data_IF_745124574611
#
_entry.id   IF_745124574611
#
_cell.length_a   1.000
_cell.length_b   1.000
_cell.length_c   1.000
_cell.angle_alpha   90.00
_cell.angle_beta   90.00
_cell.angle_gamma   90.00
#
_symmetry.space_group_name_H-M   'P 1'
#
loop_
_entity.id
_entity.type
_entity.pdbx_description
1 polymer ?
#
# COMPACT_ATOMS: atom_id res chain seq x y z
N UNK A 1 -18.06 -10.71 -20.83
CA UNK A 1 -16.73 -11.77 -20.29
C UNK A 1 -17.03 -11.51 -18.82
N UNK A 2 -16.91 -12.45 -17.98
CA UNK A 2 -16.80 -12.44 -16.42
C UNK A 2 -15.36 -11.58 -16.04
N UNK A 3 -15.74 -10.04 -15.09
CA UNK A 3 -14.49 -9.37 -14.79
C UNK A 3 -13.92 -10.52 -13.83
N UNK A 4 -12.41 -9.95 -13.64
CA UNK A 4 -11.88 -10.83 -12.62
C UNK A 4 -11.99 -10.55 -11.56
N UNK A 5 -12.24 -11.74 -10.78
CA UNK A 5 -12.78 -11.17 -9.64
C UNK A 5 -11.62 -10.41 -8.48
N UNK A 6 -11.41 -9.90 -7.45
CA UNK A 6 -10.42 -9.33 -6.96
C UNK A 6 -11.04 -9.85 -5.20
N UNK A 7 -9.57 -10.37 -4.60
CA UNK A 7 -9.43 -10.71 -3.22
C UNK A 7 -10.08 -8.99 -2.56
N UNK A 8 -10.42 -9.09 -1.56
CA UNK A 8 -10.76 -8.15 -0.49
C UNK A 8 -9.85 -7.05 -0.54
N UNK A 9 -8.11 -8.05 -0.38
CA UNK A 9 -7.37 -6.60 -0.41
C UNK A 9 -6.99 -5.75 -1.71
N UNK A 10 -7.29 -6.62 -2.54
CA UNK A 10 -6.97 -5.76 -4.28
C UNK A 10 -8.25 -4.90 -4.20
N UNK A 11 -9.35 -5.49 -3.45
CA UNK A 11 -10.57 -4.30 -3.78
C UNK A 11 -10.71 -2.98 -3.30
N UNK A 12 -9.64 -3.36 -1.78
CA UNK A 12 -9.26 -1.96 -0.92
C UNK A 12 -8.45 -1.17 -2.02
N UNK A 13 -7.24 -2.08 -2.27
CA UNK A 13 -6.32 -1.11 -3.54
C UNK A 13 -7.09 -0.36 -4.15
N UNK A 14 -8.13 -1.09 -5.06
CA UNK A 14 -9.00 -0.51 -6.30
C UNK A 14 -10.06 0.58 -5.72
N UNK A 15 -10.16 0.47 -4.53
CA UNK A 15 -11.06 1.12 -4.29
C UNK A 15 -10.17 2.56 -3.38
N UNK A 16 -8.92 2.48 -3.78
CA UNK A 16 -8.10 3.98 -3.04
C UNK A 16 -7.41 4.51 -4.01
N UNK A 17 -7.57 3.97 -5.63
CA UNK A 17 -7.23 4.55 -6.58
C UNK A 17 -7.78 5.57 -6.91
N UNK A 18 -7.25 6.63 -7.20
CA UNK A 18 -8.19 8.37 -7.43
C UNK A 18 -7.21 8.15 -8.44
N UNK A 19 -7.41 8.51 -9.72
CA UNK A 19 -6.19 9.45 -10.89
C UNK A 19 -6.85 8.96 -12.54
N UNK A 20 -6.69 9.50 -13.54
CA UNK A 20 -6.88 9.33 -14.75
C UNK A 20 -6.03 8.28 -15.12
N UNK A 21 -4.82 8.70 -14.82
CA UNK A 21 -3.46 7.88 -15.71
C UNK A 21 -2.72 6.74 -14.38
N UNK A 22 -2.79 5.42 -14.61
CA UNK A 22 -2.28 4.91 -13.44
C UNK A 22 -1.13 3.62 -13.27
N UNK A 23 -0.54 3.31 -12.88
CA UNK A 23 0.95 2.43 -12.98
C UNK A 23 0.84 1.09 -12.16
N UNK A 24 0.53 0.03 -12.25
CA UNK A 24 0.31 -0.97 -11.49
C UNK A 24 2.09 -1.73 -11.70
N UNK A 25 2.91 -1.20 -10.16
CA UNK A 25 3.92 -2.40 -10.25
C UNK A 25 3.86 -3.47 -9.96
N UNK A 26 4.63 -4.83 -10.64
CA UNK A 26 4.45 -6.34 -10.32
C UNK A 26 2.68 -6.76 -10.14
N UNK A 27 2.09 -6.36 -11.49
CA UNK A 27 0.97 -6.72 -11.90
C UNK A 27 0.75 -8.18 -11.67
N UNK A 28 1.69 -8.61 -11.77
CA UNK A 28 1.37 -10.68 -11.97
C UNK A 28 0.66 -10.77 -13.00
N UNK A 29 -1.04 -10.97 -12.78
CA UNK A 29 -2.00 -11.01 -13.60
C UNK A 29 -2.61 -10.38 -14.70
N UNK A 30 -2.30 -8.62 -14.31
CA UNK A 30 -3.17 -7.61 -15.04
C UNK A 30 -4.34 -7.79 -14.05
N UNK A 31 -4.80 -8.42 -13.34
CA UNK A 31 -6.39 -8.30 -12.94
C UNK A 31 -6.84 -7.17 -12.06
N UNK A 32 -5.88 -6.22 -11.52
CA UNK A 32 -6.31 -4.68 -11.00
C UNK A 32 -6.41 -3.49 -11.94
N UNK A 33 -5.15 -3.31 -13.22
CA UNK A 33 -5.57 -2.88 -14.36
C UNK A 33 -6.61 -3.05 -15.33
N UNK A 34 -7.06 -4.26 -15.35
CA UNK A 34 -8.38 -4.39 -16.24
C UNK A 34 -9.40 -3.84 -15.48
N UNK A 35 -9.79 -4.21 -13.48
CA UNK A 35 -10.69 -3.67 -13.34
C UNK A 35 -10.92 -2.18 -13.23
N UNK A 36 -9.64 -1.48 -12.55
CA UNK A 36 -9.56 -0.35 -13.22
C UNK A 36 -10.40 0.70 -14.28
N UNK A 37 -9.55 0.18 -15.44
CA UNK A 37 -10.35 0.09 -16.83
C UNK A 37 -12.14 0.56 -17.11
N UNK A 38 -11.79 -1.31 -17.06
CA UNK A 38 -13.47 -1.78 -16.75
C UNK A 38 -14.76 -1.04 -16.10
N UNK A 39 -14.22 -0.37 -14.94
CA UNK A 39 -15.44 -0.06 -13.65
C UNK A 39 -15.12 1.54 -14.39
N UNK A 40 -13.85 2.06 -15.37
CA UNK A 40 -14.11 3.59 -15.57
C UNK A 40 -13.28 4.82 -14.35
N UNK A 41 -12.31 3.70 -13.32
CA UNK A 41 -11.90 4.25 -12.53
C UNK A 41 -10.46 5.11 -13.06
N UNK A 42 -10.14 4.65 -13.86
CA UNK A 42 -8.96 5.01 -14.89
C UNK A 42 -9.00 5.00 -16.23
N UNK A 43 -8.74 6.22 -17.33
CA UNK A 43 -9.04 5.87 -18.84
C UNK A 43 -7.50 5.31 -19.07
N UNK A 44 -6.40 5.36 -18.43
CA UNK A 44 -5.11 4.52 -19.03
C UNK A 44 -4.38 3.92 -17.77
N UNK A 45 -3.95 2.71 -18.06
CA UNK A 45 -3.17 2.06 -16.70
C UNK A 45 -1.98 1.48 -17.61
N UNK A 46 -0.77 1.82 -16.84
CA UNK A 46 0.87 0.97 -17.49
C UNK A 46 0.79 -0.30 -16.34
N UNK A 47 0.93 -1.15 -16.64
CA UNK A 47 0.97 -2.53 -16.15
C UNK A 47 2.30 -3.09 -16.21
N UNK A 48 3.40 -3.13 -15.27
CA UNK A 48 4.87 -3.14 -14.98
C UNK A 48 5.11 -4.97 -14.30
N UNK A 49 5.67 -5.38 -15.14
CA UNK A 49 6.18 -6.98 -14.45
C UNK A 49 7.41 -7.34 -14.94
N UNK A 50 8.10 -8.00 -13.79
CA UNK A 50 9.33 -8.32 -14.16
C UNK A 50 9.50 -9.38 -14.81
N UNK A 51 9.19 -10.82 -14.22
CA UNK A 51 9.31 -12.03 -14.45
C UNK A 51 8.47 -11.95 -15.86
N UNK A 52 8.82 -12.85 -16.79
CA UNK A 52 8.75 -13.19 -18.36
C UNK A 52 7.15 -14.27 -18.15
N UNK A 53 7.54 -15.27 -17.14
CA UNK A 53 6.11 -15.51 -17.02
C UNK A 53 4.51 -14.80 -16.61
N UNK A 54 4.78 -13.94 -15.46
CA UNK A 54 3.39 -13.20 -15.20
C UNK A 54 3.29 -12.46 -16.19
N UNK A 55 4.38 -11.57 -16.35
CA UNK A 55 4.17 -10.82 -18.07
C UNK A 55 3.71 -11.11 -18.72
N UNK A 56 3.79 -12.94 -19.21
CA UNK A 56 3.04 -13.11 -20.42
C UNK A 56 1.38 -13.60 -20.04
N UNK A 57 1.25 -13.89 -18.93
CA UNK A 57 -0.07 -13.77 -18.95
C UNK A 57 -0.84 -12.79 -18.50
N UNK A 58 -0.48 -11.33 -17.49
CA UNK A 58 -0.96 -10.10 -17.80
C UNK A 58 -1.31 -9.95 -19.62
N UNK A 59 -0.37 -9.84 -20.35
CA UNK A 59 -0.61 -10.10 -21.67
C UNK A 59 -1.98 -10.05 -22.32
N UNK A 60 -1.74 -11.79 -21.75
CA UNK A 60 -2.86 -12.52 -23.12
C UNK A 60 -4.21 -11.89 -22.08
N UNK A 61 -4.44 -11.55 -20.33
CA UNK A 61 -5.33 -11.29 -20.02
C UNK A 61 -5.92 -10.04 -20.76
N UNK A 62 -5.03 -8.90 -20.63
CA UNK A 62 -5.56 -7.69 -21.18
C UNK A 62 -6.05 -7.98 -22.85
N UNK A 63 -5.16 -8.58 -23.70
CA UNK A 63 -5.86 -9.04 -24.50
C UNK A 63 -7.24 -9.74 -24.82
N UNK A 64 -7.16 -10.64 -23.92
CA UNK A 64 -8.68 -11.03 -23.70
C UNK A 64 -10.06 -10.31 -23.34
N UNK A 65 -9.24 -9.55 -22.53
CA UNK A 65 -10.32 -8.47 -22.09
C UNK A 65 -10.59 -7.19 -23.25
N UNK A 66 -9.93 -7.09 -24.20
CA UNK A 66 -10.18 -6.33 -25.40
C UNK A 66 -9.55 -4.70 -23.99
N UNK A 67 -8.69 -5.03 -23.94
CA UNK A 67 -8.03 -3.55 -23.57
C UNK A 67 -6.88 -3.18 -23.36
N UNK A 68 -6.15 -3.45 -24.64
CA UNK A 68 -4.71 -3.46 -25.21
C UNK A 68 -4.69 -2.01 -25.45
N UNK A 69 -5.42 -1.03 -25.89
CA UNK A 69 -5.60 0.67 -26.02
C UNK A 69 -5.74 1.31 -24.98
N UNK A 70 -6.02 0.53 -23.45
CA UNK A 70 -5.89 1.51 -22.33
C UNK A 70 -4.97 0.77 -21.29
N UNK A 71 -4.65 -0.62 -21.40
CA UNK A 71 -3.61 -1.29 -20.67
C UNK A 71 -2.07 -1.05 -21.25
N UNK A 72 -1.43 -0.59 -21.14
CA UNK A 72 0.37 -0.71 -21.41
C UNK A 72 0.94 -1.74 -20.79
N UNK A 73 1.61 -3.28 -21.15
CA UNK A 73 1.97 -4.05 -20.22
C UNK A 73 3.75 -3.99 -20.77
N UNK A 74 4.07 -3.85 -19.66
CA UNK A 74 5.90 -3.82 -19.98
C UNK A 74 6.59 -4.61 -18.72
N UNK A 75 7.97 -5.07 -19.32
CA UNK A 75 8.44 -5.52 -18.98
C UNK A 75 9.73 -4.48 -18.44
N UNK A 76 9.90 -5.09 -16.94
CA UNK A 76 10.78 -4.00 -16.35
C UNK A 76 11.02 -4.31 -14.60
N UNK A 77 11.62 -3.84 -13.84
CA UNK A 77 12.38 -3.89 -12.16
C UNK A 77 11.45 -2.09 -12.27
N UNK A 78 10.29 -2.34 -11.12
CA UNK A 78 9.78 -1.71 -10.33
C UNK A 78 9.65 -0.29 -11.43
N UNK A 79 9.71 0.46 -11.76
CA UNK A 79 9.57 2.07 -12.23
C UNK A 79 10.52 2.18 -13.30
N UNK A 80 11.18 1.19 -13.56
CA UNK A 80 12.41 0.98 -14.56
C UNK A 80 11.56 1.77 -16.17
N UNK A 81 10.30 1.02 -16.65
CA UNK A 81 9.96 1.39 -18.01
C UNK A 81 9.15 2.55 -18.20
N UNK A 82 9.35 3.27 -16.75
CA UNK A 82 8.28 4.86 -16.89
C UNK A 82 9.19 5.66 -16.95
N UNK A 83 8.54 6.81 -17.67
CA UNK A 83 9.09 8.16 -17.63
C UNK A 83 8.19 9.15 -17.03
N UNK A 84 9.08 9.59 -16.35
CA UNK A 84 8.98 11.15 -15.64
C UNK A 84 7.77 11.57 -15.95
N UNK A 85 6.73 11.53 -14.68
CA UNK A 85 5.42 12.48 -15.32
C UNK A 85 4.28 11.44 -16.06
N UNK A 86 5.11 10.51 -16.29
CA UNK A 86 4.23 9.63 -17.41
C UNK A 86 2.29 9.30 -16.61
N UNK A 87 2.82 8.69 -15.10
CA UNK A 87 1.48 8.31 -14.46
C UNK A 87 1.15 9.27 -13.45
N UNK A 88 -0.09 9.55 -13.05
CA UNK A 88 -0.54 10.75 -11.52
C UNK A 88 -0.53 9.70 -10.70
N UNK A 89 -0.70 8.03 -10.60
CA UNK A 89 -0.57 7.13 -9.75
C UNK A 89 -0.04 6.04 -9.60
N UNK A 90 0.74 5.80 -8.57
CA UNK A 90 0.78 4.37 -8.96
C UNK A 90 0.20 3.39 -7.56
N UNK A 91 0.16 2.11 -8.26
CA UNK A 91 0.30 0.82 -6.67
C UNK A 91 1.73 -0.45 -6.99
N UNK A 92 1.70 -0.64 -5.86
CA UNK A 92 2.82 -1.44 -4.85
C UNK A 92 1.97 -2.45 -4.38
N UNK A 93 1.91 -3.84 -4.36
CA UNK A 93 1.36 -4.72 -3.85
C UNK A 93 1.15 -6.01 -3.48
N UNK A 94 0.96 -6.47 -2.47
CA UNK A 94 1.50 -8.24 -2.50
C UNK A 94 3.13 -8.28 -2.30
N UNK A 95 4.13 -7.18 -1.76
CA UNK A 95 5.29 -7.59 -1.52
C UNK A 95 5.47 -7.08 -0.22
N UNK A 96 6.51 -7.81 0.42
CA UNK A 96 7.31 -7.21 2.02
C UNK A 96 7.67 -5.52 1.78
N UNK A 97 7.16 -5.04 2.74
CA UNK A 97 7.41 -3.48 3.02
C UNK A 97 8.97 -3.27 2.80
N UNK A 98 9.81 -3.74 2.90
CA UNK A 98 11.36 -3.29 2.59
C UNK A 98 11.69 -3.63 1.23
N UNK A 99 11.15 -4.81 0.31
CA UNK A 99 11.35 -4.70 -0.91
C UNK A 99 10.19 -3.08 -1.82
N UNK A 100 9.21 -3.34 -1.32
CA UNK A 100 7.86 -2.21 -1.96
C UNK A 100 9.27 -0.74 -1.65
N UNK A 101 9.45 -0.35 -0.51
CA UNK A 101 10.67 0.93 -0.03
C UNK A 101 11.47 0.60 -1.05
N UNK A 102 12.54 -0.18 -1.42
CA UNK A 102 13.71 -0.05 -2.36
C UNK A 102 12.92 -0.39 -3.84
N UNK A 103 11.70 -0.40 -4.24
CA UNK A 103 11.78 -0.29 -5.76
C UNK A 103 11.44 1.53 -6.09
N UNK A 104 10.73 1.64 -4.83
CA UNK A 104 10.60 3.49 -4.47
C UNK A 104 12.08 3.81 -4.57
N UNK A 105 12.48 3.86 -3.75
CA UNK A 105 13.81 4.40 -3.88
C UNK A 105 14.48 4.66 -5.22
N UNK A 106 14.78 3.27 -5.86
CA UNK A 106 14.90 3.33 -7.12
C UNK A 106 14.21 3.57 -8.31
N UNK A 107 13.27 4.64 -8.31
CA UNK A 107 11.88 5.30 -9.04
C UNK A 107 12.75 5.98 -9.11
N UNK A 108 13.28 7.28 -8.06
CA UNK A 108 14.01 8.37 -8.93
C UNK A 108 12.60 9.35 -8.80
N UNK A 109 12.85 9.97 -10.07
CA UNK A 109 12.01 11.11 -10.72
C UNK A 109 10.83 11.17 -11.81
N UNK A 110 10.99 9.08 -11.11
CA UNK A 110 9.59 8.47 -11.99
C UNK A 110 8.46 8.12 -10.83
N UNK A 111 8.69 8.81 -9.46
CA UNK A 111 7.55 8.76 -8.29
C UNK A 111 6.31 9.70 -8.67
N UNK A 112 5.28 8.79 -9.08
CA UNK A 112 3.99 10.04 -9.84
C UNK A 112 3.53 10.48 -7.91
N UNK A 113 2.77 11.67 -8.33
CA UNK A 113 2.20 12.69 -6.88
C UNK A 113 1.57 11.44 -6.23
N UNK A 114 0.68 10.86 -6.80
CA UNK A 114 -0.19 9.36 -5.76
C UNK A 114 0.55 7.90 -5.83
N UNK A 115 0.45 7.63 -4.56
CA UNK A 115 0.84 6.11 -4.16
C UNK A 115 0.44 5.17 -3.54
N UNK A 116 -0.48 3.94 -3.79
CA UNK A 116 -1.13 3.14 -3.24
C UNK A 116 -0.43 1.82 -3.12
N UNK A 117 0.17 1.98 -1.49
CA UNK A 117 1.12 0.72 -1.31
C UNK A 117 0.14 -0.18 -0.30
N UNK A 118 0.73 -1.48 -0.84
CA UNK A 118 -0.27 -2.67 0.07
C UNK A 118 1.39 -3.94 0.29
N UNK A 119 1.57 -3.31 1.66
CA UNK A 119 2.82 -4.51 1.99
C UNK A 119 2.02 -5.66 2.89
N UNK A 120 2.56 -6.84 2.61
CA UNK A 120 1.74 -7.71 3.06
C UNK A 120 2.72 -8.46 4.61
N UNK A 121 2.97 -7.35 5.35
CA UNK A 121 3.88 -7.00 6.50
C UNK A 121 4.01 -5.68 7.60
N UNK A 122 4.39 -5.15 8.45
CA UNK A 122 4.78 -3.85 9.14
C UNK A 122 4.67 -2.85 8.24
N UNK A 123 3.30 -1.88 8.05
CA UNK A 123 3.75 -0.99 7.22
C UNK A 123 4.52 0.54 8.08
N UNK A 124 5.53 0.30 8.94
CA UNK A 124 5.84 1.61 9.62
C UNK A 124 7.05 1.88 9.08
N UNK A 125 8.28 1.19 8.35
CA UNK A 125 8.88 1.57 7.41
C UNK A 125 8.46 2.64 6.22
N UNK A 126 7.31 2.10 5.48
CA UNK A 126 6.39 2.76 4.09
C UNK A 126 6.17 4.19 4.92
N UNK A 127 5.38 4.23 6.03
CA UNK A 127 4.78 5.29 6.62
C UNK A 127 6.28 6.14 7.21
N UNK A 128 7.11 5.62 7.93
CA UNK A 128 8.51 6.70 7.61
C UNK A 128 8.92 6.79 6.37
N UNK A 129 9.31 6.50 5.19
CA UNK A 129 9.72 6.73 4.26
C UNK A 129 8.67 7.88 3.65
N UNK A 130 7.44 7.59 3.81
CA UNK A 130 6.30 8.40 3.01
C UNK A 130 6.43 10.08 3.62
N UNK A 131 6.56 10.22 4.77
CA UNK A 131 7.16 10.96 5.45
C UNK A 131 8.10 11.68 5.32
N UNK A 132 9.56 11.08 4.87
CA UNK A 132 10.69 11.55 4.52
C UNK A 132 10.58 11.89 3.23
N UNK A 133 9.88 11.61 2.87
CA UNK A 133 9.66 12.02 1.02
C UNK A 133 8.69 12.75 0.75
N UNK A 134 8.15 13.57 1.42
CA UNK A 134 6.76 14.19 1.36
C UNK A 134 5.90 13.80 1.05
N UNK A 135 5.49 12.60 1.05
CA UNK A 135 4.34 12.28 0.77
C UNK A 135 3.26 11.87 2.13
N UNK A 136 2.18 12.59 2.00
CA UNK A 136 1.64 12.62 2.99
C UNK A 136 0.55 11.46 2.65
N UNK A 137 -0.64 11.12 4.07
CA UNK A 137 -1.49 9.86 4.11
C UNK A 137 -2.37 10.12 4.15
N UNK A 138 -3.47 9.67 2.85
CA UNK A 138 -4.23 10.67 2.91
C UNK A 138 -5.46 9.32 2.97
N UNK A 139 -5.72 8.00 3.17
CA UNK A 139 -6.47 7.01 3.54
C UNK A 139 -5.57 5.73 4.18
N UNK A 140 -6.57 5.25 4.79
CA UNK A 140 -5.90 3.69 5.09
C UNK A 140 -6.89 2.78 5.28
N UNK A 141 -6.70 1.52 4.78
CA UNK A 141 -7.29 0.50 5.34
C UNK A 141 -6.71 -0.77 5.99
N UNK A 142 -7.06 -1.58 7.03
CA UNK A 142 -6.70 -2.85 7.77
C UNK A 142 -8.13 -4.06 7.13
N UNK A 143 -7.18 -4.93 6.47
CA UNK A 143 -8.11 -6.08 5.92
C UNK A 143 -7.99 -7.38 6.43
N UNK A 144 -8.98 -7.88 6.82
CA UNK A 144 -8.46 -9.55 7.42
C UNK A 144 -7.80 -10.40 6.49
N UNK A 145 -7.08 -11.37 6.78
CA UNK A 145 -6.52 -12.33 6.12
C UNK A 145 -5.71 -13.03 6.86
N UNK A 146 -4.25 -14.16 5.94
CA UNK A 146 -3.57 -14.77 6.72
C UNK A 146 -3.22 -14.06 7.82
N UNK A 147 -2.38 -12.66 7.44
CA UNK A 147 -2.18 -11.38 8.30
C UNK A 147 -3.17 -10.49 8.01
N UNK A 148 -3.24 -8.95 8.92
CA UNK A 148 -4.10 -7.95 8.92
C UNK A 148 -3.66 -7.45 7.44
N UNK A 149 -3.97 -6.96 6.39
CA UNK A 149 -3.58 -6.74 5.30
C UNK A 149 -3.72 -4.88 5.20
N UNK A 150 -2.35 -3.98 5.75
CA UNK A 150 -2.89 -2.75 5.47
C UNK A 150 -2.67 -2.45 4.07
N UNK A 151 -3.36 -1.00 3.34
CA UNK A 151 -3.40 -0.74 2.23
C UNK A 151 -3.31 0.81 2.50
N UNK A 152 -2.65 1.40 1.91
CA UNK A 152 -1.84 3.00 2.65
C UNK A 152 -2.01 3.80 0.87
N UNK A 153 -3.20 4.92 0.97
CA UNK A 153 -2.82 5.63 -0.36
C UNK A 153 -2.18 7.25 0.44
N UNK A 154 -1.35 7.53 -0.16
CA UNK A 154 -0.15 8.75 -0.14
C UNK A 154 -0.34 9.32 -1.40
N UNK A 155 -0.06 10.73 -0.71
CA UNK A 155 0.10 11.99 -2.05
C UNK A 155 1.19 12.62 -1.45
N UNK A 156 1.65 13.12 -2.45
CA UNK A 156 2.80 14.40 -2.09
C UNK A 156 1.98 15.59 -1.70
N UNK A 157 2.50 16.11 -0.47
CA UNK A 157 1.90 17.78 -0.01
C UNK A 157 3.11 18.34 0.61
N UNK A 158 2.77 19.67 0.74
CA UNK A 158 3.84 20.27 1.68
C UNK A 158 3.81 20.81 3.08
N UNK A 159 4.59 20.39 3.62
CA UNK A 159 4.71 20.38 5.12
C UNK A 159 4.23 19.32 5.91
N UNK A 160 4.16 19.12 6.70
CA UNK A 160 4.01 18.29 8.33
C UNK A 160 2.56 17.63 7.74
N UNK A 161 2.75 16.58 7.98
CA UNK A 161 1.51 15.45 7.60
C UNK A 161 0.22 15.38 8.32
N UNK A 162 -1.09 16.46 8.49
CA UNK A 162 -1.92 16.25 9.76
C UNK A 162 -2.26 14.92 9.97
N UNK A 163 -1.95 13.78 8.82
CA UNK A 163 -2.50 12.67 9.73
C UNK A 163 -2.09 12.23 11.03
N UNK A 164 -1.00 12.94 11.13
CA UNK A 164 0.01 12.10 12.74
C UNK A 164 -0.20 13.37 13.89
N UNK A 165 -0.93 14.38 13.29
CA UNK A 165 -0.88 15.41 14.49
C UNK A 165 -1.78 14.73 15.80
N UNK A 166 -1.19 15.44 16.63
CA UNK A 166 -1.39 14.82 18.18
C UNK A 166 -1.65 13.56 18.37
N UNK A 167 -0.78 12.29 17.53
CA UNK A 167 -0.88 10.98 17.63
C UNK A 167 0.46 10.73 18.62
N UNK A 168 0.54 9.64 19.83
CA UNK A 168 1.69 8.67 20.09
C UNK A 168 2.49 8.41 18.34
N UNK A 169 3.20 8.54 18.92
CA UNK A 169 4.51 9.06 17.35
C UNK A 169 4.65 7.52 16.78
N UNK A 170 5.10 6.54 18.00
CA UNK A 170 5.72 4.49 17.54
C UNK A 170 4.04 4.33 17.23
N UNK A 171 2.86 4.28 18.30
CA UNK A 171 1.51 3.84 17.58
C UNK A 171 1.29 4.02 16.42
N UNK A 172 1.51 5.43 16.21
CA UNK A 172 0.83 5.85 14.61
C UNK A 172 1.96 5.57 13.75
N UNK A 173 3.07 5.40 13.69
CA UNK A 173 3.89 4.76 12.46
C UNK A 173 3.87 3.25 12.23
N UNK A 174 3.35 2.46 13.25
CA UNK A 174 3.22 1.36 13.68
C UNK A 174 1.80 0.29 13.01
N UNK A 175 0.97 1.32 13.35
CA UNK A 175 -0.45 0.98 13.88
C UNK A 175 -1.27 1.87 12.38
N UNK A 176 -1.11 3.10 12.14
CA UNK A 176 -2.03 3.59 11.36
C UNK A 176 -2.30 5.13 12.04
N UNK A 177 -1.78 5.96 11.68
CA UNK A 177 -2.57 7.48 12.48
C UNK A 177 -4.22 7.56 12.23
N UNK A 178 -4.34 7.06 10.81
CA UNK A 178 -5.80 7.40 10.74
C UNK A 178 -7.01 5.58 10.86
N UNK A 179 -6.22 4.80 11.29
CA UNK A 179 -6.85 3.75 11.40
C UNK A 179 -6.84 3.99 13.34
N UNK A 180 -5.54 4.69 14.01
CA UNK A 180 -6.00 4.58 15.41
C UNK A 180 -6.84 5.42 15.70
N UNK A 181 -7.17 6.89 14.68
CA UNK A 181 -8.46 7.73 14.73
C UNK A 181 -9.59 7.31 14.64
N UNK A 182 -9.70 6.02 13.78
CA UNK A 182 -10.66 5.26 13.30
C UNK A 182 -11.14 4.21 14.19
N UNK A 183 -10.50 3.45 15.25
CA UNK A 183 -10.71 2.31 16.01
C UNK A 183 -11.55 1.46 15.17
N UNK A 184 -10.88 0.68 14.64
CA UNK A 184 -11.82 -0.53 13.53
C UNK A 184 -11.90 -1.64 14.57
N UNK A 185 -12.88 -2.43 14.77
CA UNK A 185 -12.40 -3.90 15.53
C UNK A 185 -10.97 -4.79 15.19
N UNK A 186 -10.90 -4.61 13.82
CA UNK A 186 -9.64 -5.69 13.25
C UNK A 186 -8.60 -5.21 13.44
N UNK A 187 -8.12 -3.42 14.07
CA UNK A 187 -7.03 -2.81 14.44
C UNK A 187 -7.05 -3.19 16.29
N UNK A 188 -8.07 -2.91 16.87
CA UNK A 188 -7.91 -3.74 18.48
C UNK A 188 -7.53 -5.05 18.65
N UNK A 189 -8.09 -5.66 17.87
CA UNK A 189 -7.46 -7.54 17.72
C UNK A 189 -6.20 -7.29 17.29
N UNK A 190 -5.74 -6.47 16.36
CA UNK A 190 -4.39 -6.90 16.18
C UNK A 190 -3.51 -6.10 17.04
N UNK A 191 -3.80 -5.45 18.02
CA UNK A 191 -3.46 -4.65 18.84
C UNK A 191 -2.96 -5.19 20.22
N UNK A 192 -4.12 -6.02 20.70
CA UNK A 192 -4.25 -6.92 21.71
C UNK A 192 -3.54 -8.27 21.72
N UNK A 193 -3.72 -8.75 20.19
CA UNK A 193 -2.84 -9.92 19.81
C UNK A 193 -0.89 -9.75 19.99
N UNK A 194 -0.88 -8.57 19.45
CA UNK A 194 0.68 -8.01 19.46
C UNK A 194 0.76 -7.86 21.42
N UNK A 195 0.48 -7.17 21.92
CA UNK A 195 0.48 -7.29 23.04
C UNK A 195 1.02 -8.48 24.05
N UNK A 196 0.07 -9.54 23.87
CA UNK A 196 0.06 -10.50 23.91
C UNK A 196 1.30 -11.49 23.68
N UNK A 197 1.72 -11.34 22.59
CA UNK A 197 2.91 -12.16 21.76
C UNK A 197 4.01 -11.40 22.32
N UNK A 198 4.36 -9.95 22.80
CA UNK A 198 5.01 -8.93 22.40
C UNK A 198 5.63 -9.45 24.22
N UNK A 199 4.72 -9.10 25.11
CA UNK A 199 4.62 -8.99 26.47
C UNK A 199 5.87 -10.73 27.56
N UNK A 200 5.72 -11.82 27.00
CA UNK A 200 7.08 -12.81 26.89
C UNK A 200 8.23 -12.49 26.84
N UNK A 201 8.29 -12.12 25.58
CA UNK A 201 9.82 -11.61 24.89
C UNK A 201 10.53 -10.04 25.07
N UNK A 202 9.33 -9.05 25.73
CA UNK A 202 9.86 -7.66 25.64
C UNK A 202 10.88 -7.37 27.12
N UNK A 203 11.90 -7.00 26.57
CA UNK A 203 12.84 -6.87 27.78
C UNK A 203 13.82 -5.65 27.35
N UNK A 204 14.18 -4.56 28.28
CA UNK A 204 15.07 -3.44 28.08
C UNK A 204 16.49 -3.53 26.68
N UNK A 205 16.07 -2.71 25.75
CA UNK A 205 17.19 -3.00 24.81
C UNK A 205 16.85 -3.95 24.00
N UNK A 206 15.87 -4.45 23.76
CA UNK A 206 15.26 -5.29 22.59
C UNK A 206 14.39 -4.63 21.67
N UNK A 207 14.21 -5.08 20.76
CA UNK A 207 13.24 -4.48 19.31
C UNK A 207 11.90 -4.80 20.16
N UNK A 208 11.94 -5.55 20.44
CA UNK A 208 10.26 -6.27 21.64
C UNK A 208 9.67 -5.20 22.27
N UNK A 209 10.73 -4.67 23.28
CA UNK A 209 10.43 -3.94 24.37
C UNK A 209 9.62 -2.00 23.37
N UNK A 210 9.94 -1.97 22.66
CA UNK A 210 9.34 -0.88 22.09
C UNK A 210 8.83 -1.11 21.36
N UNK A 211 8.17 -2.31 20.55
CA UNK A 211 6.78 -2.51 20.00
C UNK A 211 5.91 -3.11 20.64
N UNK A 212 6.32 -3.47 21.93
CA UNK A 212 5.03 -3.50 22.83
C UNK A 212 4.87 -2.33 24.01
N UNK A 213 5.56 -1.00 23.99
CA UNK A 213 5.73 0.52 24.32
C UNK A 213 4.56 1.08 23.23
N UNK A 214 4.90 0.35 21.92
CA UNK A 214 4.03 0.90 21.10
C UNK A 214 2.51 0.43 20.97
N UNK A 215 2.39 -0.61 20.86
CA UNK A 215 0.99 -1.44 20.95
C UNK A 215 0.02 -0.84 22.44
N UNK A 216 0.94 -1.14 23.52
CA UNK A 216 0.05 -0.23 25.03
C UNK A 216 -0.48 1.22 24.26
N UNK A 217 0.19 2.17 23.80
CA UNK A 217 0.20 3.54 23.85
C UNK A 217 -1.13 3.59 22.47
N UNK A 218 -1.32 2.88 21.36
CA UNK A 218 -2.29 2.60 20.60
C UNK A 218 -3.50 2.20 21.20
N UNK A 219 -3.43 1.03 22.11
CA UNK A 219 -4.41 0.42 22.78
C UNK A 219 -5.00 1.28 23.84
N UNK A 220 -4.05 2.14 24.18
CA UNK A 220 -4.64 3.48 25.62
C UNK A 220 -5.17 4.19 24.62
N UNK A 221 -5.10 4.94 23.24
CA UNK A 221 -5.33 5.99 22.83
C UNK A 221 -6.80 5.40 22.16
N UNK A 222 -7.12 4.35 21.61
CA UNK A 222 -8.09 3.67 20.77
C UNK A 222 -9.66 3.62 22.03
N UNK A 223 -8.57 3.13 23.46
CA UNK A 223 -9.89 2.99 24.59
C UNK A 223 -10.27 3.96 25.54
N UNK A 224 -9.02 5.21 25.23
CA UNK A 224 -9.24 6.60 25.87
C UNK A 224 -10.34 7.27 25.23
N UNK A 225 -11.35 7.19 24.15
CA UNK A 225 -12.06 7.80 23.62
C UNK A 225 -13.46 7.52 23.72
#
# INVERSE_FOLDING_TARGET
MTLPSLDPRLGAVLDLIRADTHADIGTDHARLPVRLVREGRVSRCVAVELNPGPLALARRMVARARLSEQIDVRQGDGFAPLLAGEVQSASVTGMGAYTIRGILERAGEKLPPALVLQPNDSPLWLRTWARARGYHLRSERLLPGYWAYPVLRLERAEGEDPAYAALPEAAALRYGPLLLREGPPLLLERVRADIARLTPVAAPGREAWDELAAAREALAWVEGR
#
